data_IF_973280877466
#
_entry.id   IF_973280877466
#
_cell.length_a   1.000
_cell.length_b   1.000
_cell.length_c   1.000
_cell.angle_alpha   90.00
_cell.angle_beta   90.00
_cell.angle_gamma   90.00
#
_symmetry.space_group_name_H-M   'P 1'
#
loop_
_entity.id
_entity.type
_entity.pdbx_description
1 polymer ?
#
# COMPACT_ATOMS: atom_id res chain seq x y z
N UNK A 1 -13.78 3.33 -25.24
CA UNK A 1 -12.86 3.07 -24.31
C UNK A 1 -13.54 1.83 -23.53
N UNK A 2 -13.41 0.73 -23.16
CA UNK A 2 -14.12 -0.49 -22.10
C UNK A 2 -12.57 -0.63 -21.75
N UNK A 3 -12.39 -0.28 -20.70
CA UNK A 3 -11.28 -1.02 -19.69
C UNK A 3 -11.25 -0.53 -18.32
N UNK A 4 -11.86 -1.97 -17.89
CA UNK A 4 -11.55 -1.87 -16.11
C UNK A 4 -13.03 -2.29 -15.22
N UNK A 5 -13.10 -3.31 -16.10
CA UNK A 5 -14.69 -4.27 -15.10
C UNK A 5 -14.19 -5.73 -15.16
N UNK A 6 -13.15 -5.59 -14.36
CA UNK A 6 -12.84 -6.90 -13.66
C UNK A 6 -13.33 -6.72 -12.21
N UNK A 7 -14.20 -7.78 -11.83
CA UNK A 7 -14.44 -7.54 -10.33
C UNK A 7 -14.37 -9.18 -10.27
N UNK A 8 -12.89 -9.05 -9.16
CA UNK A 8 -12.14 -10.30 -8.65
C UNK A 8 -12.30 -10.09 -6.61
N UNK A 9 -12.99 -11.76 -6.14
CA UNK A 9 -12.99 -12.06 -4.95
C UNK A 9 -11.26 -11.67 -4.62
N UNK A 10 -10.99 -10.94 -3.70
CA UNK A 10 -10.33 -10.82 -2.79
C UNK A 10 -9.93 -10.65 -1.28
N UNK A 11 -9.10 -11.73 -0.68
CA UNK A 11 -8.53 -11.67 1.05
C UNK A 11 -8.08 -10.14 0.91
N UNK A 12 -8.44 -9.28 2.17
CA UNK A 12 -7.59 -8.21 2.56
C UNK A 12 -6.74 -8.91 3.65
N UNK A 13 -5.58 -8.95 3.64
CA UNK A 13 -4.55 -8.94 5.25
C UNK A 13 -4.36 -8.00 5.96
N UNK A 14 -3.85 -7.36 6.92
CA UNK A 14 -3.58 -7.04 7.05
C UNK A 14 -1.80 -7.34 7.72
N UNK A 15 -0.62 -6.46 7.13
CA UNK A 15 0.46 -7.02 7.34
C UNK A 15 1.01 -6.33 8.76
N UNK A 16 1.66 -6.90 9.60
CA UNK A 16 2.47 -6.66 10.61
C UNK A 16 3.39 -5.60 10.54
N UNK A 17 3.76 -4.67 11.56
CA UNK A 17 3.99 -3.39 11.81
C UNK A 17 5.90 -4.06 10.49
N UNK A 18 6.46 -5.06 10.91
CA UNK A 18 7.65 -5.39 10.67
C UNK A 18 7.62 -6.14 9.04
N UNK A 19 6.85 -6.41 8.56
CA UNK A 19 6.68 -6.79 7.13
C UNK A 19 6.34 -5.59 6.59
N UNK A 20 5.39 -4.56 7.03
CA UNK A 20 5.35 -3.07 6.60
C UNK A 20 6.01 -2.60 6.11
N UNK A 21 7.25 -2.07 7.26
CA UNK A 21 8.45 -1.52 6.68
C UNK A 21 9.31 -1.60 5.76
N UNK A 22 9.96 -2.48 5.02
CA UNK A 22 10.43 -2.61 3.79
C UNK A 22 9.64 -2.23 2.51
N UNK A 23 8.26 -2.93 2.82
CA UNK A 23 7.15 -2.32 1.43
C UNK A 23 6.88 -0.38 1.67
N UNK A 24 6.29 0.01 2.76
CA UNK A 24 6.91 1.83 2.85
C UNK A 24 7.92 1.76 2.95
N UNK A 25 9.20 1.51 2.76
CA UNK A 25 10.26 2.20 2.71
C UNK A 25 10.48 2.47 0.74
N UNK A 26 10.15 0.65 0.11
CA UNK A 26 9.81 1.19 -1.41
C UNK A 26 9.25 1.69 -2.03
N UNK A 27 7.68 1.92 -1.11
CA UNK A 27 6.84 2.97 -2.14
C UNK A 27 6.94 4.06 -2.62
N UNK A 28 7.67 5.09 -2.21
CA UNK A 28 7.59 6.17 -2.35
C UNK A 28 8.28 6.13 -3.66
N UNK A 29 9.22 5.11 -4.20
CA UNK A 29 9.75 4.94 -5.62
C UNK A 29 9.16 4.51 -6.45
N UNK A 30 8.35 3.65 -6.08
CA UNK A 30 7.13 3.01 -6.95
C UNK A 30 6.16 3.74 -7.25
N UNK A 31 5.38 4.71 -6.33
CA UNK A 31 4.53 5.31 -6.68
C UNK A 31 4.75 7.08 -5.91
N UNK A 32 5.35 7.34 -6.82
CA UNK A 32 6.10 8.46 -6.67
C UNK A 32 4.29 9.95 -6.69
N UNK A 33 3.51 9.32 -7.05
CA UNK A 33 2.38 10.27 -7.17
C UNK A 33 1.52 10.35 -6.06
N UNK A 34 1.53 9.17 -5.06
CA UNK A 34 1.66 9.36 -3.52
C UNK A 34 2.08 9.76 -2.60
N UNK A 35 3.46 10.00 -3.04
CA UNK A 35 4.20 11.34 -1.85
C UNK A 35 3.62 12.33 -1.89
N UNK A 36 2.90 13.44 -3.14
CA UNK A 36 2.22 14.51 -2.76
C UNK A 36 1.37 14.35 -1.89
N UNK A 37 -0.03 12.98 -2.27
CA UNK A 37 -0.53 13.12 -1.29
C UNK A 37 -0.13 12.74 0.50
N UNK A 38 0.56 11.71 0.74
CA UNK A 38 1.04 11.98 2.18
C UNK A 38 1.58 12.92 2.41
N UNK A 39 2.21 13.75 1.58
CA UNK A 39 2.85 14.92 2.17
C UNK A 39 1.63 16.36 2.41
N UNK A 40 0.54 16.23 2.06
CA UNK A 40 -0.38 17.06 1.97
C UNK A 40 -1.40 16.51 3.04
N UNK A 41 -1.70 15.43 3.44
CA UNK A 41 -2.35 14.81 4.45
C UNK A 41 -1.05 15.27 6.10
N UNK A 42 -0.53 15.88 5.91
CA UNK A 42 0.77 15.63 7.14
C UNK A 42 1.24 14.44 7.59
N UNK A 43 1.34 13.36 6.81
CA UNK A 43 1.73 11.98 7.32
C UNK A 43 3.44 11.60 7.09
N UNK A 44 3.72 12.68 6.09
CA UNK A 44 5.54 12.55 5.96
C UNK A 44 5.65 14.06 5.57
N UNK A 45 7.03 14.42 5.94
CA UNK A 45 7.45 16.00 5.57
C UNK A 45 8.09 15.80 4.14
N UNK A 46 9.41 15.21 3.69
CA UNK A 46 9.98 15.21 2.29
C UNK A 46 9.99 14.09 1.67
N UNK A 47 8.69 13.14 2.03
CA UNK A 47 8.89 11.56 1.73
C UNK A 47 10.22 11.02 1.49
N UNK A 48 11.06 11.16 2.14
CA UNK A 48 12.09 10.59 1.99
C UNK A 48 11.37 8.88 2.29
N UNK A 49 12.22 7.60 1.89
CA UNK A 49 11.85 5.85 2.36
C UNK A 49 11.89 6.04 3.96
N UNK A 50 12.69 6.73 4.70
CA UNK A 50 13.01 6.47 6.22
C UNK A 50 11.94 6.98 6.82
N UNK A 51 11.20 8.13 6.39
CA UNK A 51 9.89 8.97 6.95
C UNK A 51 8.71 7.35 6.33
N UNK A 52 8.57 7.21 5.97
CA UNK A 52 7.33 6.33 5.48
C UNK A 52 7.91 4.50 6.05
N UNK A 53 9.08 4.40 6.21
CA UNK A 53 8.99 3.27 7.42
C UNK A 53 8.66 3.63 8.74
N UNK A 54 8.88 4.89 8.72
CA UNK A 54 8.55 4.86 10.18
C UNK A 54 6.88 4.72 10.39
N UNK A 55 6.11 5.27 9.02
CA UNK A 55 4.58 4.96 9.60
C UNK A 55 4.77 3.80 9.96
N UNK A 56 5.09 2.52 9.44
CA UNK A 56 4.83 1.06 9.73
C UNK A 56 4.12 1.06 11.98
N UNK A 57 3.03 0.55 11.40
CA UNK A 57 2.05 0.59 12.97
C UNK A 57 1.14 1.84 12.97
N UNK A 58 1.76 2.66 12.15
CA UNK A 58 0.59 3.77 12.20
C UNK A 58 -0.31 3.95 10.49
N UNK A 59 0.08 3.39 9.74
CA UNK A 59 0.03 3.57 8.11
C UNK A 59 -0.22 1.51 8.11
N UNK A 60 -1.30 1.31 8.07
CA UNK A 60 -1.51 -0.22 7.67
C UNK A 60 -1.72 -0.57 6.46
N UNK A 61 -0.49 -1.22 5.88
CA UNK A 61 -0.96 -2.00 4.59
C UNK A 61 -1.49 -2.86 4.94
N UNK A 62 -1.93 -3.48 3.95
CA UNK A 62 -2.66 -4.77 3.10
C UNK A 62 -2.32 -5.10 2.37
N UNK A 63 -2.12 -7.31 2.16
CA UNK A 63 -2.48 -7.20 1.17
C UNK A 63 -3.51 -8.02 0.56
N UNK A 64 -3.51 -7.26 -0.47
CA UNK A 64 -4.98 -8.07 -1.65
C UNK A 64 -4.61 -9.82 -2.11
N UNK A 65 -4.93 -10.68 -0.92
CA UNK A 65 -4.39 -12.02 -1.80
C UNK A 65 -5.57 -12.37 -3.18
N UNK A 66 -5.31 -12.76 -4.11
CA UNK A 66 -6.76 -13.46 -4.96
C UNK A 66 -7.23 -14.44 -4.56
N UNK A 67 -8.53 -14.40 -4.45
CA UNK A 67 -9.42 -15.86 -3.80
C UNK A 67 -8.88 -17.29 -4.79
N UNK A 68 -8.55 -17.07 -6.02
CA UNK A 68 -9.19 -17.95 -7.01
C UNK A 68 -10.47 -17.37 -7.11
N UNK A 69 -10.86 -18.10 -8.33
CA UNK A 69 -12.16 -18.63 -9.34
C UNK A 69 -12.59 -20.03 -8.42
N UNK A 70 -13.21 -19.76 -7.27
CA UNK A 70 -13.69 -20.61 -6.67
C UNK A 70 -14.79 -21.16 -7.64
N UNK A 71 -14.20 -22.09 -8.98
CA UNK A 71 -15.40 -22.89 -9.68
C UNK A 71 -15.66 -24.11 -8.99
N UNK A 72 -16.67 -24.04 -8.09
CA UNK A 72 -17.31 -25.42 -7.36
C UNK A 72 -19.00 -24.99 -7.78
#
# INVERSE_FOLDING_TARGET
MTRGRRSERVRIAELSADEARPLLRAWPSQVPTGVGFMKRSGLVKDGRPEEFEALAGRCAVFLLEPLGDEKY
#
